data_IF_512753275338
#
_entry.id   IF_512753275338
#
_cell.length_a   1.000
_cell.length_b   1.000
_cell.length_c   1.000
_cell.angle_alpha   90.00
_cell.angle_beta   90.00
_cell.angle_gamma   90.00
#
_symmetry.space_group_name_H-M   'P 1'
#
loop_
_entity.id
_entity.type
_entity.pdbx_description
1 polymer ?
#
# COMPACT_ATOMS: atom_id res chain seq x y z
N UNK A 1 -65.24 -4.54 32.63
CA UNK A 1 -65.43 -3.52 31.95
C UNK A 1 -64.65 -3.65 30.75
N UNK A 2 -64.88 -4.22 29.40
CA UNK A 2 -63.60 -4.24 28.20
C UNK A 2 -63.75 -3.45 27.49
N UNK A 3 -62.60 -2.16 27.87
CA UNK A 3 -62.65 -0.92 26.84
C UNK A 3 -62.87 -1.07 25.14
N UNK A 4 -63.63 -1.06 24.69
CA UNK A 4 -63.32 -1.58 23.02
C UNK A 4 -63.06 0.29 22.50
N UNK A 5 -61.32 0.05 22.46
CA UNK A 5 -61.11 1.33 21.44
C UNK A 5 -61.83 1.08 20.26
N UNK A 6 -62.38 2.71 19.59
CA UNK A 6 -63.06 2.87 18.40
C UNK A 6 -61.60 3.07 17.14
N UNK A 7 -62.21 2.17 16.13
CA UNK A 7 -61.03 1.49 14.88
C UNK A 7 -60.42 3.29 14.87
N UNK A 8 -61.01 4.52 14.82
CA UNK A 8 -60.43 5.91 14.79
C UNK A 8 -59.52 5.99 15.80
N UNK A 9 -59.60 5.67 17.26
CA UNK A 9 -58.46 5.80 17.85
C UNK A 9 -57.17 4.53 17.52
N UNK A 10 -57.89 3.69 16.71
CA UNK A 10 -56.22 3.30 16.27
C UNK A 10 -55.91 3.44 15.12
N UNK A 11 -56.67 3.84 14.25
CA UNK A 11 -56.35 4.19 13.15
C UNK A 11 -54.80 6.07 13.65
N UNK A 12 -55.55 6.59 14.50
CA UNK A 12 -54.58 7.74 14.99
C UNK A 12 -53.35 7.28 15.92
N UNK A 13 -53.44 6.27 16.52
CA UNK A 13 -52.08 5.63 16.92
C UNK A 13 -51.35 5.03 15.82
N UNK A 14 -51.74 4.40 14.94
CA UNK A 14 -51.01 3.95 13.73
C UNK A 14 -50.30 5.06 12.76
N UNK A 15 -51.29 6.22 12.75
CA UNK A 15 -50.44 6.85 11.68
C UNK A 15 -49.33 8.16 12.57
N UNK A 16 -49.67 8.33 13.73
CA UNK A 16 -48.29 8.82 15.19
C UNK A 16 -47.48 8.49 14.71
N UNK A 17 -47.42 6.69 14.56
CA UNK A 17 -46.38 5.86 14.84
C UNK A 17 -45.27 5.82 13.62
N UNK A 18 -46.07 6.28 12.59
CA UNK A 18 -45.97 6.26 11.03
C UNK A 18 -45.37 7.36 11.23
N UNK A 19 -45.99 8.56 11.66
CA UNK A 19 -45.18 9.71 11.50
C UNK A 19 -43.62 9.64 12.16
N UNK A 20 -43.71 9.29 13.14
CA UNK A 20 -42.89 9.01 13.90
C UNK A 20 -41.39 8.28 13.61
N UNK A 21 -42.12 7.56 12.97
CA UNK A 21 -40.81 6.50 12.27
C UNK A 21 -40.35 7.29 10.88
N UNK A 22 -41.06 8.04 10.08
CA UNK A 22 -40.88 9.03 8.72
C UNK A 22 -40.13 10.27 9.42
N UNK A 23 -40.38 10.53 10.85
CA UNK A 23 -39.44 11.22 11.45
C UNK A 23 -37.67 10.95 11.74
N UNK A 24 -37.80 10.09 12.28
CA UNK A 24 -36.37 9.00 12.61
C UNK A 24 -35.47 8.62 11.09
N UNK A 25 -35.83 8.28 10.28
CA UNK A 25 -35.28 8.38 9.01
C UNK A 25 -34.47 9.68 8.48
N UNK A 26 -35.23 10.62 8.86
CA UNK A 26 -35.27 12.40 8.32
C UNK A 26 -33.79 12.68 8.88
N UNK A 27 -33.29 12.30 9.89
CA UNK A 27 -32.36 12.59 10.86
C UNK A 27 -30.78 11.75 10.79
N UNK A 28 -30.29 11.04 9.28
CA UNK A 28 -29.38 10.39 8.58
C UNK A 28 -29.05 11.04 7.69
N UNK A 29 -29.43 12.59 7.33
CA UNK A 29 -28.67 13.22 6.46
C UNK A 29 -27.21 13.76 6.57
N UNK A 30 -26.70 12.67 6.84
CA UNK A 30 -25.05 12.85 6.32
C UNK A 30 -24.92 14.26 5.78
N UNK A 31 -25.04 15.47 6.68
CA UNK A 31 -24.66 16.30 5.84
C UNK A 31 -23.21 16.95 5.44
N UNK A 32 -22.77 15.85 4.24
CA UNK A 32 -21.76 15.88 3.90
C UNK A 32 -21.52 17.13 2.95
N UNK A 33 -20.59 18.08 3.49
CA UNK A 33 -20.92 19.22 2.75
C UNK A 33 -20.11 19.06 1.50
N UNK A 34 -20.59 19.46 0.05
CA UNK A 34 -19.45 19.18 -1.01
C UNK A 34 -18.10 19.48 -0.79
N UNK A 35 -17.07 18.63 -0.69
CA UNK A 35 -15.57 18.61 -0.13
C UNK A 35 -14.97 19.26 -1.73
N UNK A 36 -13.91 20.54 -0.91
CA UNK A 36 -13.52 21.09 -1.64
C UNK A 36 -12.05 21.20 -1.11
N UNK A 37 -11.34 21.26 -2.34
CA UNK A 37 -9.55 20.94 -2.32
C UNK A 37 -9.20 22.44 -1.64
N UNK A 38 -9.54 23.48 -1.84
CA UNK A 38 -9.69 24.80 -1.41
C UNK A 38 -9.62 24.78 -0.29
N UNK A 39 -10.53 24.17 0.41
CA UNK A 39 -10.98 24.50 2.18
C UNK A 39 -10.35 23.21 2.76
N UNK A 40 -9.37 23.37 3.71
CA UNK A 40 -9.05 22.17 4.49
C UNK A 40 -9.97 21.37 5.29
N UNK A 41 -10.13 20.04 5.44
CA UNK A 41 -10.96 19.91 6.36
C UNK A 41 -10.63 19.64 7.82
N UNK A 42 -9.12 19.88 7.70
CA UNK A 42 -8.83 20.07 9.46
C UNK A 42 -8.65 21.38 10.09
N UNK A 43 -8.30 21.67 11.07
CA UNK A 43 -8.49 23.56 11.56
C UNK A 43 -7.22 23.84 11.44
N UNK A 44 -7.13 25.07 11.03
CA UNK A 44 -5.78 26.09 11.08
C UNK A 44 -4.65 25.15 12.03
N UNK A 45 -3.22 25.15 11.58
CA UNK A 45 -2.28 24.69 12.21
C UNK A 45 -1.77 25.67 13.08
N UNK A 46 -1.39 25.05 14.72
CA UNK A 46 -0.76 25.94 15.63
C UNK A 46 0.25 25.37 15.67
N UNK A 47 1.13 24.40 15.04
CA UNK A 47 2.15 23.97 15.18
C UNK A 47 2.95 23.16 14.20
N UNK A 48 4.06 22.87 13.59
CA UNK A 48 4.28 22.09 12.69
C UNK A 48 3.44 20.48 13.22
N UNK A 49 3.35 20.09 13.72
CA UNK A 49 3.07 18.68 14.04
C UNK A 49 1.80 18.45 14.83
N UNK A 50 0.52 18.10 14.09
CA UNK A 50 -0.32 18.06 14.14
C UNK A 50 -1.19 16.85 14.41
N UNK A 51 -1.32 16.15 15.72
CA UNK A 51 -1.93 14.85 15.81
C UNK A 51 -3.53 14.69 16.12
N UNK A 52 -4.41 14.41 15.44
CA UNK A 52 -5.49 14.22 15.68
C UNK A 52 -6.09 12.71 16.35
N UNK A 53 -4.95 12.38 15.64
CA UNK A 53 -5.38 10.54 16.11
C UNK A 53 -4.72 10.26 17.84
N UNK A 54 -4.09 11.40 17.75
CA UNK A 54 -3.77 10.57 19.29
C UNK A 54 -2.75 9.64 19.36
N UNK A 55 -1.59 9.53 18.46
CA UNK A 55 -0.57 8.32 18.66
C UNK A 55 0.54 8.36 18.90
N UNK A 56 0.85 9.70 18.86
CA UNK A 56 2.18 10.56 19.66
C UNK A 56 2.05 10.76 21.00
N UNK A 57 3.15 10.24 21.77
CA UNK A 57 3.02 10.67 23.33
C UNK A 57 3.85 12.12 23.26
N UNK A 58 3.57 12.80 24.92
CA UNK A 58 3.81 14.69 24.58
C UNK A 58 5.06 14.44 24.35
N UNK A 59 6.01 14.03 24.66
CA UNK A 59 7.57 13.54 24.70
C UNK A 59 7.92 13.88 22.73
N UNK A 60 7.40 12.59 22.93
CA UNK A 60 7.59 12.58 21.32
C UNK A 60 7.55 13.88 20.07
N UNK A 61 5.96 14.22 20.51
CA UNK A 61 5.27 15.37 19.81
C UNK A 61 6.34 16.31 19.94
N UNK A 62 6.71 17.04 21.08
CA UNK A 62 7.36 18.37 21.49
C UNK A 62 8.59 17.86 21.11
N UNK A 63 9.11 16.86 21.02
CA UNK A 63 10.79 16.87 20.50
C UNK A 63 10.74 16.97 19.12
N UNK A 64 9.79 16.19 18.00
CA UNK A 64 9.24 16.69 16.87
C UNK A 64 9.00 18.23 16.41
N UNK A 65 8.29 18.61 17.46
CA UNK A 65 7.89 20.18 16.76
C UNK A 65 9.23 21.01 17.06
N UNK A 66 9.92 20.53 18.02
CA UNK A 66 11.03 21.52 18.21
C UNK A 66 12.24 21.11 17.23
N UNK A 67 12.67 19.78 16.94
CA UNK A 67 13.36 19.27 15.60
C UNK A 67 12.94 20.05 14.38
N UNK A 68 11.73 20.24 14.36
CA UNK A 68 10.88 20.81 13.04
C UNK A 68 11.41 22.32 12.89
N UNK A 69 11.18 23.12 14.19
CA UNK A 69 11.41 24.57 14.17
C UNK A 69 12.41 25.07 14.50
N UNK A 70 13.73 24.21 14.62
CA UNK A 70 15.32 24.27 14.66
C UNK A 70 15.75 24.08 13.36
N UNK A 71 15.27 23.43 12.78
CA UNK A 71 15.57 23.21 10.90
C UNK A 71 15.25 23.96 10.15
N UNK A 72 13.64 24.81 10.39
CA UNK A 72 13.74 25.68 9.61
C UNK A 72 14.36 27.08 10.28
N UNK A 73 14.51 27.20 10.77
CA UNK A 73 15.21 28.23 11.52
C UNK A 73 16.59 28.29 11.01
N UNK A 74 17.61 26.98 10.80
CA UNK A 74 18.75 27.27 10.27
C UNK A 74 19.12 27.30 8.75
N UNK A 75 17.77 26.83 8.12
CA UNK A 75 17.70 26.50 6.46
C UNK A 75 17.86 27.94 6.38
N UNK A 76 18.09 28.68 4.78
CA UNK A 76 18.18 29.50 4.46
C UNK A 76 17.89 29.47 2.49
N UNK A 77 17.28 29.68 2.00
CA UNK A 77 15.35 30.22 2.67
C UNK A 77 14.81 29.11 3.94
N UNK A 78 14.23 29.18 4.63
CA UNK A 78 13.27 29.14 5.22
C UNK A 78 12.56 27.50 4.81
N UNK A 79 13.13 26.15 5.12
CA UNK A 79 12.86 24.98 4.81
C UNK A 79 11.51 24.54 5.88
N UNK A 80 10.09 24.46 5.32
CA UNK A 80 9.40 24.08 6.30
C UNK A 80 8.68 23.01 6.27
N UNK A 81 8.69 22.12 6.93
CA UNK A 81 8.27 20.75 7.31
C UNK A 81 7.32 20.58 8.28
N UNK A 82 6.17 19.98 7.84
CA UNK A 82 4.73 19.92 8.41
C UNK A 82 4.32 18.69 8.70
N UNK A 83 3.72 18.15 9.79
CA UNK A 83 3.85 16.56 10.27
C UNK A 83 1.71 16.52 10.55
N UNK A 84 1.01 15.98 9.34
CA UNK A 84 -0.62 16.16 10.31
C UNK A 84 -0.90 14.22 10.19
N UNK A 85 -1.37 14.31 11.27
CA UNK A 85 -1.45 12.75 11.69
C UNK A 85 -3.24 12.73 11.66
N UNK A 86 -4.21 12.16 11.20
CA UNK A 86 -5.71 11.78 11.67
C UNK A 86 -6.00 10.36 11.37
N UNK A 87 -6.96 10.17 11.89
CA UNK A 87 -7.67 8.62 12.06
C UNK A 87 -8.19 8.30 10.81
N UNK A 88 -8.78 8.86 10.04
CA UNK A 88 -9.03 8.41 8.72
C UNK A 88 -9.46 9.47 7.56
N UNK A 89 -8.60 9.01 6.26
CA UNK A 89 -9.47 10.24 5.37
C UNK A 89 -11.40 9.93 4.81
N UNK A 90 -11.93 8.73 5.50
CA UNK A 90 -13.22 8.32 5.30
C UNK A 90 -13.29 7.28 3.87
N UNK A 91 -13.90 8.03 2.65
CA UNK A 91 -14.06 7.35 1.54
C UNK A 91 -13.34 8.53 0.22
N UNK A 92 -12.59 9.21 0.94
CA UNK A 92 -11.78 10.46 0.23
C UNK A 92 -9.77 9.85 -0.24
N UNK A 93 -9.33 9.81 -1.29
CA UNK A 93 -8.22 9.38 -1.52
C UNK A 93 -7.40 10.33 -0.75
N UNK A 94 -6.15 9.57 0.00
CA UNK A 94 -5.28 10.24 1.48
C UNK A 94 -4.84 11.49 -0.04
N UNK A 95 -4.34 11.55 -1.38
CA UNK A 95 -3.63 12.62 -2.40
C UNK A 95 -4.64 13.90 -1.92
N UNK A 96 -6.09 13.89 -2.80
CA UNK A 96 -6.99 15.03 -2.40
C UNK A 96 -7.33 15.54 -1.29
N UNK A 97 -7.24 14.41 0.19
CA UNK A 97 -7.58 15.09 1.58
C UNK A 97 -6.28 15.78 1.92
N UNK A 98 -5.14 15.22 1.63
CA UNK A 98 -3.63 16.15 1.82
C UNK A 98 -3.30 17.12 1.10
N UNK A 99 -4.08 17.05 0.00
CA UNK A 99 -3.68 18.50 -0.73
C UNK A 99 -4.48 19.41 -0.32
N UNK A 100 -6.18 19.29 -0.16
CA UNK A 100 -7.09 20.30 0.71
C UNK A 100 -6.32 20.78 2.32
N UNK A 101 -6.01 19.85 2.97
CA UNK A 101 -4.92 20.45 4.20
C UNK A 101 -3.86 21.58 3.69
N UNK A 102 -3.03 21.10 2.71
CA UNK A 102 -1.59 21.62 2.60
C UNK A 102 -2.16 23.54 1.76
N UNK A 103 -3.42 23.55 0.74
CA UNK A 103 -3.73 24.19 0.05
C UNK A 103 -4.65 25.15 1.24
N UNK A 104 -5.63 24.66 2.27
CA UNK A 104 -6.03 25.47 3.21
C UNK A 104 -5.37 25.67 4.85
N UNK A 105 -3.76 25.54 4.68
CA UNK A 105 -3.10 25.65 5.11
C UNK A 105 -1.85 26.38 4.94
N UNK A 106 -2.05 26.63 3.29
CA UNK A 106 -1.43 27.56 2.73
C UNK A 106 0.37 27.06 2.89
N UNK A 107 0.80 25.86 3.25
CA UNK A 107 1.98 25.59 3.22
C UNK A 107 2.11 25.91 1.86
N UNK A 108 4.10 26.32 1.67
CA UNK A 108 4.43 26.33 0.45
C UNK A 108 3.49 27.11 -0.58
N UNK A 109 2.57 28.37 0.12
CA UNK A 109 2.14 29.36 -0.96
C UNK A 109 2.99 30.28 -1.80
N UNK A 110 2.84 30.33 -3.01
CA UNK A 110 3.17 31.79 -3.52
C UNK A 110 3.56 32.90 -2.22
N UNK A 111 2.65 33.15 -1.62
CA UNK A 111 2.70 34.15 -1.01
C UNK A 111 4.24 34.35 -0.10
N UNK A 112 4.42 32.89 0.58
CA UNK A 112 5.99 32.67 1.22
C UNK A 112 6.65 32.16 0.53
N UNK A 113 6.89 31.48 -0.58
CA UNK A 113 7.83 31.34 -1.92
C UNK A 113 9.20 30.34 -0.83
N UNK A 114 8.76 29.84 0.05
CA UNK A 114 9.40 28.63 1.15
C UNK A 114 9.23 27.47 0.51
N UNK A 115 10.61 26.73 0.34
CA UNK A 115 10.34 25.54 0.27
C UNK A 115 9.76 24.59 1.33
N UNK A 116 8.65 23.68 1.15
CA UNK A 116 7.91 23.22 1.99
C UNK A 116 7.16 21.77 2.11
N UNK A 117 7.08 21.03 3.04
CA UNK A 117 6.50 20.16 2.57
C UNK A 117 5.98 19.61 3.97
N UNK A 118 4.34 18.50 3.42
CA UNK A 118 3.46 17.94 4.47
C UNK A 118 3.53 16.66 4.33
N UNK A 119 3.93 16.02 5.24
CA UNK A 119 3.93 14.74 6.06
C UNK A 119 2.21 13.86 6.44
N UNK A 120 1.34 13.96 5.57
CA UNK A 120 0.21 13.51 6.14
C UNK A 120 0.24 12.27 6.11
N UNK A 121 -0.86 11.46 7.36
CA UNK A 121 -0.87 9.97 7.78
C UNK A 121 -2.70 10.04 8.43
N UNK A 122 -2.77 9.37 7.42
CA UNK A 122 -4.05 8.61 8.00
C UNK A 122 -4.08 7.09 8.36
N UNK A 123 -3.89 6.95 10.53
CA UNK A 123 -3.49 5.52 10.92
C UNK A 123 -4.63 4.44 10.48
N UNK A 124 -5.59 4.77 10.61
CA UNK A 124 -6.97 3.60 10.07
C UNK A 124 -7.04 3.02 8.62
N UNK A 125 -6.46 3.98 7.89
CA UNK A 125 -6.68 3.76 6.14
C UNK A 125 -5.33 3.15 6.07
N UNK A 126 -4.14 3.30 6.83
CA UNK A 126 -2.99 2.37 6.67
C UNK A 126 -2.05 3.57 5.51
N UNK A 127 -2.24 4.66 5.09
CA UNK A 127 -1.75 5.41 4.33
C UNK A 127 -1.11 6.59 4.84
N UNK A 128 -0.01 6.95 4.13
CA UNK A 128 1.13 8.22 4.29
C UNK A 128 0.90 9.02 3.19
N UNK A 129 0.80 9.93 3.01
CA UNK A 129 1.38 10.98 1.54
C UNK A 129 2.22 11.91 1.85
N UNK A 130 3.07 12.43 1.21
CA UNK A 130 3.66 13.78 1.59
C UNK A 130 3.53 14.31 0.39
N UNK A 131 3.45 16.03 0.31
CA UNK A 131 2.65 17.03 -0.26
C UNK A 131 4.21 17.94 -0.42
N UNK A 132 4.80 17.82 -1.61
CA UNK A 132 5.70 18.32 -1.72
C UNK A 132 5.88 19.90 -2.78
N UNK A 133 6.19 21.06 -1.72
CA UNK A 133 5.94 22.04 -2.80
C UNK A 133 7.10 21.76 -3.77
N UNK A 134 7.03 22.99 -5.11
CA UNK A 134 7.64 23.26 -6.20
C UNK A 134 9.11 23.39 -5.66
N UNK A 135 9.69 24.31 -4.77
CA UNK A 135 10.58 24.90 -4.24
C UNK A 135 11.47 23.76 -3.78
N UNK A 136 10.61 22.58 -3.06
CA UNK A 136 11.98 21.35 -2.16
C UNK A 136 11.77 20.59 -3.16
N UNK A 137 11.20 20.28 -4.26
CA UNK A 137 11.38 19.58 -5.32
C UNK A 137 12.46 18.76 -5.70
N UNK A 138 13.48 19.96 -5.85
CA UNK A 138 14.81 19.73 -6.19
C UNK A 138 15.44 18.66 -5.70
N UNK A 139 15.57 18.96 -3.70
CA UNK A 139 15.93 18.31 -3.09
C UNK A 139 15.08 17.04 -2.47
N UNK A 140 13.95 17.61 -2.25
CA UNK A 140 13.11 16.24 -2.04
C UNK A 140 12.12 15.72 -2.60
N UNK A 141 12.38 15.09 -4.29
CA UNK A 141 11.43 14.61 -5.34
C UNK A 141 10.92 13.36 -4.69
N UNK A 142 9.74 13.55 -5.70
CA UNK A 142 8.53 12.25 -5.18
C UNK A 142 9.48 10.80 -4.99
N UNK A 143 9.83 10.55 -6.15
CA UNK A 143 10.74 8.86 -5.84
C UNK A 143 11.76 8.96 -4.33
N UNK A 144 12.21 9.44 -3.95
CA UNK A 144 13.04 9.73 -2.88
C UNK A 144 11.93 9.87 -1.84
N UNK A 145 11.19 10.76 -1.67
CA UNK A 145 10.02 10.32 -0.57
C UNK A 145 9.25 9.12 -0.40
N UNK A 146 9.04 8.66 -1.05
CA UNK A 146 8.37 7.24 -1.56
C UNK A 146 9.69 6.02 -0.84
N UNK A 147 10.86 6.50 -1.39
CA UNK A 147 11.36 5.64 -0.78
C UNK A 147 12.09 5.70 0.68
N UNK A 148 12.11 6.62 1.16
CA UNK A 148 12.41 7.15 2.32
C UNK A 148 11.23 6.82 3.12
N UNK A 149 9.81 6.48 2.92
CA UNK A 149 8.45 6.64 3.62
C UNK A 149 8.74 4.96 3.55
N UNK A 150 9.14 3.80 2.77
CA UNK A 150 9.17 2.53 2.59
C UNK A 150 10.27 2.13 3.49
N UNK A 151 11.67 3.12 3.41
CA UNK A 151 12.42 2.66 4.30
C UNK A 151 12.49 2.60 5.73
N UNK A 152 11.67 4.19 6.28
CA UNK A 152 11.93 4.03 7.91
C UNK A 152 10.66 4.38 8.54
N UNK A 153 9.22 4.80 7.50
CA UNK A 153 7.85 4.77 7.76
C UNK A 153 7.50 3.73 7.94
N UNK A 154 7.46 2.95 6.98
CA UNK A 154 6.58 1.64 7.18
C UNK A 154 6.90 0.33 7.96
N UNK A 155 8.00 0.16 8.21
CA UNK A 155 8.75 -0.86 9.12
C UNK A 155 8.37 -0.76 10.35
N UNK A 156 8.44 0.69 10.82
CA UNK A 156 8.07 1.22 12.36
C UNK A 156 6.62 0.67 12.71
N UNK A 157 5.54 1.45 11.42
CA UNK A 157 4.48 1.72 11.09
C UNK A 157 3.82 0.07 11.67
N UNK A 158 4.13 -1.05 10.75
CA UNK A 158 3.77 -2.12 11.06
C UNK A 158 4.00 -2.98 12.36
N UNK A 159 5.10 -2.47 12.87
CA UNK A 159 5.29 -2.59 14.34
C UNK A 159 4.13 -1.65 15.36
N UNK A 160 3.62 -1.31 15.21
CA UNK A 160 2.76 -0.14 16.02
C UNK A 160 3.70 1.10 16.40
N UNK A 161 4.67 1.16 16.25
CA UNK A 161 5.63 2.05 16.77
C UNK A 161 5.61 3.43 15.65
N UNK A 162 4.11 4.16 15.69
CA UNK A 162 4.30 5.62 15.08
C UNK A 162 5.32 6.64 15.25
N UNK A 163 5.11 6.84 16.60
CA UNK A 163 6.01 8.21 16.52
C UNK A 163 7.97 7.69 16.81
N UNK A 164 8.53 6.87 16.83
CA UNK A 164 9.83 6.24 15.85
C UNK A 164 9.97 6.40 14.89
N UNK A 165 8.54 6.39 13.55
CA UNK A 165 8.51 5.52 12.32
C UNK A 165 8.41 7.28 11.83
N UNK A 166 7.49 8.35 12.18
CA UNK A 166 7.52 9.51 12.09
C UNK A 166 9.01 10.42 12.06
N UNK A 167 9.74 10.07 13.20
CA UNK A 167 11.11 10.61 13.69
C UNK A 167 12.18 10.05 12.83
N UNK A 168 12.18 8.82 12.08
CA UNK A 168 13.13 8.32 11.66
C UNK A 168 12.81 9.15 10.04
N UNK A 169 11.85 9.07 9.64
CA UNK A 169 11.56 9.70 8.74
C UNK A 169 11.65 11.33 8.47
N UNK A 170 11.66 11.99 9.48
CA UNK A 170 11.66 13.34 9.74
C UNK A 170 13.41 13.56 9.88
N UNK A 171 13.88 12.90 9.89
CA UNK A 171 15.33 13.00 10.55
C UNK A 171 15.88 12.35 8.94
N UNK A 172 15.76 11.56 8.27
CA UNK A 172 15.65 11.22 6.78
C UNK A 172 15.83 12.74 5.75
N UNK A 173 14.56 13.03 5.84
CA UNK A 173 14.24 14.05 5.04
C UNK A 173 15.43 15.22 5.60
N UNK A 174 15.20 15.93 6.44
CA UNK A 174 16.59 17.06 7.07
C UNK A 174 17.83 16.48 6.45
N UNK A 175 18.32 15.24 6.82
CA UNK A 175 19.88 14.81 6.23
C UNK A 175 19.51 15.33 4.86
N UNK A 176 18.56 14.49 3.97
CA UNK A 176 18.54 14.49 2.77
C UNK A 176 18.32 16.34 2.28
N UNK A 177 17.78 17.52 2.84
CA UNK A 177 17.77 18.71 1.92
C UNK A 177 19.29 18.92 2.19
N UNK A 178 19.66 18.63 3.38
CA UNK A 178 21.39 19.48 4.00
C UNK A 178 22.09 18.87 3.23
N UNK A 179 22.19 17.31 2.91
CA UNK A 179 23.10 16.85 1.78
C UNK A 179 23.08 17.92 0.58
N UNK A 180 21.86 18.00 -0.49
CA UNK A 180 21.89 18.55 -1.64
C UNK A 180 21.95 20.02 -1.39
N UNK A 181 21.73 20.86 -0.16
CA UNK A 181 22.21 22.42 0.03
C UNK A 181 23.46 22.29 -0.09
N UNK A 182 23.97 21.62 0.29
CA UNK A 182 25.24 21.72 0.47
C UNK A 182 26.32 21.04 -0.59
N UNK A 183 25.79 21.00 -1.51
CA UNK A 183 26.58 20.77 -2.66
C UNK A 183 27.19 18.94 -2.93
N UNK A 184 26.96 18.55 -1.16
CA UNK A 184 26.94 16.94 -1.19
C UNK A 184 26.07 16.12 -1.84
N UNK A 185 26.11 15.82 -3.49
CA UNK A 185 25.03 14.71 -3.96
C UNK A 185 24.29 14.10 -2.91
N UNK A 186 23.07 13.64 -2.92
CA UNK A 186 22.56 12.57 -1.68
C UNK A 186 23.32 11.64 -1.86
N UNK A 187 23.76 11.27 -0.22
CA UNK A 187 24.12 10.05 0.27
C UNK A 187 22.99 9.18 0.53
N UNK A 188 22.72 8.79 -0.49
CA UNK A 188 22.06 7.21 -0.67
C UNK A 188 23.08 6.95 0.21
N UNK A 189 22.59 6.84 1.57
CA UNK A 189 22.88 5.75 2.40
C UNK A 189 22.43 4.55 2.00
N UNK A 190 23.36 3.71 1.49
CA UNK A 190 23.72 2.66 1.24
C UNK A 190 24.31 2.61 2.78
N UNK A 191 23.24 2.47 3.77
CA UNK A 191 23.16 1.89 5.26
C UNK A 191 23.59 0.60 4.71
N UNK A 192 24.45 0.57 5.29
CA UNK A 192 25.97 -0.48 5.58
C UNK A 192 24.99 -1.50 6.43
N UNK A 193 23.67 -2.05 5.30
CA UNK A 193 23.46 -3.45 5.57
C UNK A 193 25.27 -3.99 5.79
N UNK A 194 25.19 -4.32 7.04
CA UNK A 194 26.45 -5.34 7.13
C UNK A 194 26.17 -6.18 5.88
N UNK A 195 26.88 -6.21 5.11
CA UNK A 195 27.07 -6.82 3.85
C UNK A 195 26.52 -8.51 4.26
N UNK A 196 25.78 -9.06 4.48
CA UNK A 196 25.37 -10.19 4.38
C UNK A 196 26.16 -10.83 3.94
N UNK A 197 27.72 -11.28 4.34
CA UNK A 197 28.59 -12.35 3.67
C UNK A 197 27.72 -13.24 2.94
N UNK A 198 28.08 -13.48 1.83
CA UNK A 198 27.24 -14.79 1.08
C UNK A 198 27.53 -15.31 1.90
N UNK A 199 26.51 -16.03 2.48
CA UNK A 199 26.42 -17.20 3.54
C UNK A 199 26.12 -18.50 2.95
N UNK A 200 26.88 -18.79 2.14
CA UNK A 200 26.48 -19.96 2.15
C UNK A 200 25.09 -20.81 0.98
N UNK A 201 25.62 -21.05 -0.42
CA UNK A 201 24.69 -21.57 -0.94
C UNK A 201 24.91 -22.89 -0.12
N UNK A 202 23.36 -23.30 0.68
CA UNK A 202 23.07 -24.03 1.84
C UNK A 202 24.22 -25.16 1.05
N UNK A 203 25.33 -26.14 2.16
CA UNK A 203 25.54 -27.44 1.44
C UNK A 203 25.07 -28.24 1.37
N UNK A 204 23.46 -28.13 1.80
CA UNK A 204 22.41 -29.10 1.87
C UNK A 204 21.40 -28.79 0.25
N UNK A 205 21.22 -27.32 -0.51
CA UNK A 205 20.58 -27.48 -1.77
C UNK A 205 21.78 -28.28 -3.09
N UNK A 206 22.72 -28.29 -2.69
CA UNK A 206 24.13 -28.91 -3.42
C UNK A 206 23.94 -30.32 -3.23
N UNK A 207 23.74 -30.96 -2.15
CA UNK A 207 23.56 -32.27 -1.36
C UNK A 207 22.45 -32.77 -2.60
N UNK A 208 21.04 -31.83 -2.06
CA UNK A 208 19.99 -32.23 -2.16
C UNK A 208 19.82 -32.04 -4.08
N UNK A 209 20.51 -31.07 -4.99
CA UNK A 209 20.66 -31.39 -6.40
C UNK A 209 21.57 -32.94 -6.83
N UNK A 210 22.46 -32.91 -6.07
CA UNK A 210 23.67 -34.12 -6.28
C UNK A 210 22.54 -35.43 -6.53
N UNK A 211 21.83 -35.62 -4.94
CA UNK A 211 21.16 -36.80 -5.16
C UNK A 211 19.75 -36.68 -6.05
N UNK A 212 19.08 -36.03 -6.42
CA UNK A 212 18.25 -35.43 -7.58
C UNK A 212 18.88 -36.49 -8.53
N UNK A 213 20.41 -35.18 -9.71
CA UNK A 213 21.29 -36.13 -10.45
C UNK A 213 21.13 -37.50 -10.04
N UNK A 214 21.49 -38.19 -9.16
CA UNK A 214 21.99 -39.53 -9.18
C UNK A 214 20.86 -40.38 -9.11
N UNK A 215 19.75 -40.24 -8.78
CA UNK A 215 18.54 -40.71 -8.94
C UNK A 215 18.41 -40.96 -10.25
N UNK A 216 17.71 -39.42 -11.04
CA UNK A 216 17.89 -39.86 -12.71
C UNK A 216 18.74 -40.41 -12.83
N UNK A 217 20.38 -40.72 -12.70
CA UNK A 217 21.07 -41.13 -13.24
C UNK A 217 20.60 -42.71 -13.35
N UNK A 218 20.62 -42.85 -12.27
CA UNK A 218 20.51 -44.65 -11.81
C UNK A 218 18.66 -45.04 -12.11
N UNK A 219 18.13 -44.39 -12.57
CA UNK A 219 16.52 -44.77 -13.36
C UNK A 219 16.68 -44.86 -14.91
N UNK A 220 17.66 -44.14 -15.14
CA UNK A 220 18.24 -44.23 -17.01
C UNK A 220 19.51 -45.11 -17.23
N UNK A 221 20.10 -45.36 -16.20
CA UNK A 221 21.35 -46.84 -16.29
C UNK A 221 20.69 -47.67 -15.81
N UNK A 222 19.54 -47.78 -15.35
CA UNK A 222 18.74 -49.44 -14.69
C UNK A 222 17.82 -49.74 -16.00
N UNK A 223 17.80 -49.01 -16.97
CA UNK A 223 16.76 -49.05 -17.91
C UNK A 223 17.67 -49.74 -18.90
N UNK A 224 18.90 -49.90 -19.47
CA UNK A 224 20.00 -50.15 -20.14
C UNK A 224 20.58 -51.32 -19.63
N UNK A 225 20.08 -52.34 -18.87
CA UNK A 225 20.47 -53.59 -18.88
C UNK A 225 20.16 -54.75 -18.48
N UNK A 226 18.78 -55.35 -19.60
CA UNK A 226 17.87 -56.67 -19.40
C UNK A 226 18.58 -56.84 -21.02
N UNK A 227 19.83 -57.29 -21.42
CA UNK A 227 19.86 -58.35 -22.59
C UNK A 227 19.69 -59.74 -22.23
N UNK A 228 18.91 -59.90 -23.16
CA UNK A 228 18.62 -61.90 -22.70
C UNK A 228 18.68 -63.34 -22.04
N UNK A 229 17.90 -63.73 -22.11
CA UNK A 229 18.18 -64.84 -22.11
C UNK A 229 17.20 -65.68 -22.92
N UNK A 230 17.45 -66.70 -23.87
CA UNK A 230 16.37 -67.54 -24.43
C UNK A 230 16.22 -68.69 -23.66
N UNK A 231 14.71 -69.17 -23.29
CA UNK A 231 14.33 -70.76 -22.70
C UNK A 231 13.29 -70.81 -23.54
N UNK A 232 13.14 -71.34 -24.75
CA UNK A 232 11.74 -72.08 -24.94
C UNK A 232 10.81 -72.52 -23.72
N UNK A 233 9.40 -72.85 -24.21
CA UNK A 233 8.32 -73.65 -23.83
C UNK A 233 7.01 -72.90 -24.36
N UNK A 234 6.55 -73.31 -25.78
CA UNK A 234 5.38 -73.51 -26.24
C UNK A 234 4.11 -73.25 -25.43
N UNK A 235 3.14 -72.82 -26.07
CA UNK A 235 1.59 -72.93 -26.10
C UNK A 235 0.85 -71.61 -25.49
N UNK A 236 0.00 -71.29 -26.48
CA UNK A 236 -1.65 -70.99 -25.44
C UNK A 236 -1.87 -69.34 -25.15
N UNK A 237 -2.31 -68.88 -26.43
CA UNK A 237 -3.35 -67.98 -26.50
C UNK A 237 -3.87 -67.53 -25.34
N UNK A 238 -4.07 -66.07 -25.92
CA UNK A 238 -5.24 -64.97 -25.45
C UNK A 238 -4.35 -63.68 -24.20
N UNK A 239 -4.12 -62.52 -25.04
CA UNK A 239 -4.92 -61.49 -24.68
C UNK A 239 -4.81 -60.49 -23.57
N UNK A 240 -3.78 -59.56 -23.43
CA UNK A 240 -4.60 -58.28 -22.86
C UNK A 240 -4.02 -58.14 -21.25
N UNK A 241 -2.97 -57.81 -21.32
CA UNK A 241 -2.45 -58.05 -19.60
C UNK A 241 -3.46 -57.30 -18.75
N UNK A 242 -4.05 -57.55 -17.33
CA UNK A 242 -4.56 -56.98 -16.79
C UNK A 242 -4.71 -57.72 -15.08
N UNK A 243 -3.61 -57.25 -14.12
CA UNK A 243 -3.85 -57.48 -12.77
C UNK A 243 -2.55 -58.38 -12.45
N UNK A 244 -2.16 -58.51 -11.40
CA UNK A 244 -2.18 -57.46 -10.32
C UNK A 244 -1.28 -57.75 -9.13
N UNK A 245 -1.01 -56.85 -8.32
CA UNK A 245 -0.16 -57.30 -6.94
C UNK A 245 1.40 -56.96 -7.04
N UNK A 246 1.69 -55.41 -6.15
CA UNK A 246 1.01 -55.09 -5.34
C UNK A 246 2.01 -53.98 -4.22
N UNK A 247 1.31 -53.03 -4.33
CA UNK A 247 2.30 -51.89 -3.51
C UNK A 247 1.97 -50.39 -3.89
N UNK A 248 1.71 -49.89 -3.11
CA UNK A 248 1.33 -48.71 -2.87
C UNK A 248 2.28 -47.19 -3.84
N UNK A 249 1.92 -47.36 -4.80
CA UNK A 249 2.56 -46.98 -6.30
C UNK A 249 1.54 -46.56 -7.47
N UNK A 250 0.28 -46.29 -7.53
CA UNK A 250 -1.00 -46.48 -8.25
C UNK A 250 -1.88 -45.02 -8.01
N UNK A 251 -1.30 -44.54 -7.03
CA UNK A 251 -1.98 -43.01 -6.78
C UNK A 251 -0.77 -41.75 -7.18
N UNK A 252 0.17 -41.90 -7.38
CA UNK A 252 1.07 -40.95 -7.95
C UNK A 252 0.84 -40.41 -9.02
N UNK A 253 0.08 -40.68 -10.24
CA UNK A 253 0.57 -40.28 -11.45
C UNK A 253 -0.75 -39.02 -11.95
N UNK A 254 -1.16 -38.89 -10.85
CA UNK A 254 -2.58 -37.67 -11.31
C UNK A 254 -2.50 -36.97 -9.52
N UNK A 255 -1.58 -37.24 -8.94
CA UNK A 255 -1.14 -36.11 -7.84
C UNK A 255 -0.06 -35.10 -8.40
N UNK A 256 0.51 -35.42 -8.89
CA UNK A 256 2.04 -34.92 -9.41
C UNK A 256 1.88 -34.14 -10.94
N UNK A 257 0.94 -34.77 -11.42
CA UNK A 257 0.36 -33.89 -13.22
C UNK A 257 -0.60 -32.78 -12.25
N UNK A 258 -1.04 -32.67 -11.42
CA UNK A 258 -1.87 -31.28 -10.81
C UNK A 258 -0.40 -29.92 -10.19
N UNK A 259 0.64 -30.37 -9.63
CA UNK A 259 1.51 -29.03 -9.48
C UNK A 259 2.71 -28.83 -10.66
N UNK A 260 2.40 -29.32 -11.60
CA UNK A 260 3.42 -29.21 -12.67
C UNK A 260 2.75 -28.35 -13.87
N UNK A 261 1.86 -28.26 -14.12
CA UNK A 261 0.78 -27.63 -15.43
C UNK A 261 0.21 -26.34 -14.53
N UNK A 262 0.78 -25.51 -13.50
CA UNK A 262 0.63 -24.53 -13.60
C UNK A 262 1.73 -23.40 -14.09
N UNK A 263 2.22 -23.73 -15.21
CA UNK A 263 3.11 -22.85 -15.88
C UNK A 263 3.95 -23.11 -17.49
N UNK A 264 3.52 -22.37 -18.08
CA UNK A 264 3.66 -21.94 -19.67
C UNK A 264 2.95 -23.07 -20.39
N UNK A 265 2.35 -22.84 -21.03
CA UNK A 265 2.12 -22.77 -22.81
C UNK A 265 1.83 -21.35 -23.35
N UNK A 266 2.47 -20.82 -23.82
CA UNK A 266 1.83 -19.32 -24.84
C UNK A 266 1.50 -19.51 -26.29
N UNK A 267 0.48 -18.72 -26.72
CA UNK A 267 -0.56 -19.51 -28.01
C UNK A 267 -0.70 -17.90 -28.06
N UNK A 268 -0.24 -17.45 -29.33
CA UNK A 268 -1.23 -16.86 -30.02
C UNK A 268 -2.00 -16.15 -31.04
N UNK A 269 -2.79 -15.48 -30.53
CA UNK A 269 -4.28 -14.95 -31.65
C UNK A 269 -4.06 -13.34 -32.12
N UNK A 270 -3.65 -12.75 -32.98
CA UNK A 270 -3.92 -11.65 -33.42
C UNK A 270 -5.75 -11.88 -33.52
N UNK A 271 -6.29 -10.41 -32.99
CA UNK A 271 -7.89 -10.38 -32.98
C UNK A 271 -8.62 -8.69 -32.82
N UNK A 272 -8.21 -7.80 -33.89
CA UNK A 272 -8.88 -6.79 -33.39
C UNK A 272 -9.94 -6.31 -32.63
N UNK A 273 -9.99 -4.70 -32.29
CA UNK A 273 -10.86 -4.04 -31.74
C UNK A 273 -11.37 -2.92 -32.37
N UNK A 274 -12.86 -3.19 -33.36
CA UNK A 274 -13.37 -1.94 -33.71
C UNK A 274 -14.01 -1.90 -32.31
N UNK A 275 -14.15 -0.40 -32.50
CA UNK A 275 -14.67 0.15 -31.19
C UNK A 275 -16.67 0.67 -31.17
N UNK A 276 -17.24 0.73 -30.51
CA UNK A 276 -18.27 1.82 -30.38
C UNK A 276 -18.31 2.94 -29.38
N UNK A 277 -18.97 3.79 -29.90
CA UNK A 277 -18.87 5.04 -28.96
C UNK A 277 -20.29 5.01 -27.78
N UNK A 278 -20.08 5.42 -26.75
CA UNK A 278 -20.75 6.81 -25.38
C UNK A 278 -20.19 7.04 -24.58
N UNK A 279 -19.95 8.32 -24.96
CA UNK A 279 -20.65 9.71 -24.89
C UNK A 279 -21.11 9.93 -23.76
N UNK A 280 -20.36 11.46 -24.06
CA UNK A 280 -20.31 12.91 -22.92
C UNK A 280 -19.61 13.03 -21.54
N UNK A 281 -19.01 13.98 -21.92
CA UNK A 281 -19.03 14.55 -20.64
C UNK A 281 -17.47 16.12 -20.43
N UNK A 282 -17.36 16.30 -21.38
CA UNK A 282 -15.99 17.29 -21.34
C UNK A 282 -16.39 18.33 -20.16
N UNK A 283 -15.32 18.37 -19.22
CA UNK A 283 -15.34 19.44 -18.29
C UNK A 283 -13.80 19.33 -18.00
N UNK A 284 -12.69 19.07 -18.25
CA UNK A 284 -11.16 19.65 -17.92
C UNK A 284 -11.61 21.13 -17.60
N UNK A 285 -12.26 21.84 -16.57
CA UNK A 285 -12.65 22.79 -16.17
C UNK A 285 -11.70 23.57 -15.20
N UNK A 286 -10.86 24.24 -15.28
CA UNK A 286 -10.35 25.21 -13.89
C UNK A 286 -9.10 24.53 -13.43
N UNK A 287 -7.59 24.50 -13.81
CA UNK A 287 -6.69 24.99 -12.88
C UNK A 287 -6.61 26.28 -12.49
N UNK A 288 -7.13 26.66 -11.49
CA UNK A 288 -7.40 28.31 -10.77
C UNK A 288 -7.60 27.93 -9.12
N UNK A 289 -6.42 28.14 -8.80
CA UNK A 289 -6.59 28.80 -6.86
C UNK A 289 -5.16 28.36 -6.26
N UNK A 290 -4.43 28.93 -6.21
CA UNK A 290 -3.50 29.62 -5.28
C UNK A 290 -3.00 28.53 -4.49
N UNK A 291 -1.71 27.66 -4.91
CA UNK A 291 -0.63 27.06 -4.34
C UNK A 291 0.55 26.17 -5.24
N UNK A 292 1.91 26.33 -5.08
CA UNK A 292 2.71 25.70 -5.20
C UNK A 292 2.85 23.88 -5.71
N UNK A 293 2.17 22.98 -4.98
CA UNK A 293 1.47 21.68 -4.84
C UNK A 293 0.77 21.91 -6.36
N UNK A 294 2.06 21.64 -7.09
CA UNK A 294 1.56 20.94 -8.60
C UNK A 294 1.51 19.46 -9.29
N UNK A 295 1.57 18.49 -7.81
CA UNK A 295 1.18 17.34 -8.06
C UNK A 295 2.85 16.71 -7.92
N UNK A 296 3.75 17.40 -7.09
CA UNK A 296 4.73 16.78 -6.67
C UNK A 296 4.69 15.82 -4.94
N UNK A 297 5.21 15.27 -4.77
CA UNK A 297 5.30 14.33 -3.23
C UNK A 297 4.51 12.82 -3.50
N UNK A 298 5.17 11.91 -2.91
CA UNK A 298 5.01 10.55 -2.63
C UNK A 298 4.11 9.95 -1.66
N UNK A 299 3.60 8.41 -1.98
CA UNK A 299 2.37 7.86 -1.01
C UNK A 299 3.08 6.43 -0.50
N UNK A 300 2.70 6.22 0.38
CA UNK A 300 3.04 4.86 1.09
C UNK A 300 1.60 4.24 1.89
N UNK A 301 1.50 2.75 1.74
CA UNK A 301 0.87 1.97 2.51
C UNK A 301 1.68 0.97 3.54
N UNK A 302 0.91 0.66 4.55
CA UNK A 302 1.80 0.17 5.97
C UNK A 302 1.06 -1.76 5.63
#
# INVERSE_FOLDING_TARGET
>A
MKKRFSSATFQALFLVLLLGLMSLTAYSQNNSAPFSINESPLPAPTSPVMDYANVLDANTKQALEQQLIEFRDKTNPKVELAVAIVKTTGERPIFDYSLAVARGWKIGSKEQDNPSALLFIAIDDRKAYVQVSKDLEDELPDGLTTSLQRQYLVPAFRQGNYGKGITDLIEAYIRTIESKGNGNAPVAETTNQPKKKESSLSICNIVICLIVLFVILLTIFGRFGSSKRNRDDDDDWRGGGFGGGGGAASALPWIVGSILTSGSSGGSSSGGWGGSSSGGGDSWGGFGGGGDFGGGGGGSDW
#
